data_IF_137509190106
#
_entry.id   IF_137509190106
#
_cell.length_a   1.000
_cell.length_b   1.000
_cell.length_c   1.000
_cell.angle_alpha   90.00
_cell.angle_beta   90.00
_cell.angle_gamma   90.00
#
_symmetry.space_group_name_H-M   'P 1'
#
loop_
_entity.id
_entity.type
_entity.pdbx_description
1 polymer ?
#
# COMPACT_ATOMS: atom_id res chain seq x y z
N UNK A 1 -29.42 -22.00 -4.50
CA UNK A 1 -28.75 -21.36 -3.87
C UNK A 1 -28.58 -20.17 -3.38
N UNK A 2 -27.88 -19.67 -4.46
CA UNK A 2 -28.02 -18.13 -5.12
C UNK A 2 -28.91 -17.22 -5.38
N UNK A 3 -30.41 -17.85 -5.40
CA UNK A 3 -31.39 -17.39 -5.28
C UNK A 3 -31.96 -16.64 -4.23
N UNK A 4 -31.08 -17.56 -3.11
CA UNK A 4 -31.80 -16.75 -1.80
C UNK A 4 -30.67 -15.86 -0.93
N UNK A 5 -30.13 -15.43 -1.48
CA UNK A 5 -29.08 -14.84 -0.76
C UNK A 5 -29.16 -13.16 -0.96
N UNK A 6 -30.03 -12.72 -0.22
CA UNK A 6 -30.86 -11.05 0.15
C UNK A 6 -30.02 -9.80 -0.32
N UNK A 7 -28.69 -10.31 -0.15
CA UNK A 7 -27.57 -9.14 -0.34
C UNK A 7 -26.50 -9.58 -1.37
N UNK A 8 -26.28 -9.07 -2.59
CA UNK A 8 -25.09 -9.84 -3.44
C UNK A 8 -24.17 -8.41 -3.23
N UNK A 9 -23.47 -8.31 -2.65
CA UNK A 9 -22.17 -7.71 -1.72
C UNK A 9 -21.17 -8.39 -3.15
N UNK A 10 -20.24 -7.47 -4.35
CA UNK A 10 -19.50 -8.01 -4.63
C UNK A 10 -18.25 -7.40 -4.40
N UNK A 11 -17.18 -7.94 -3.93
CA UNK A 11 -15.97 -7.30 -3.50
C UNK A 11 -14.87 -6.66 -5.29
N UNK A 12 -14.60 -5.72 -5.08
CA UNK A 12 -14.22 -4.92 -6.17
C UNK A 12 -12.39 -4.97 -6.63
N UNK A 13 -11.71 -4.85 -7.58
CA UNK A 13 -10.59 -4.36 -7.43
C UNK A 13 -10.28 -3.06 -6.75
N UNK A 14 -9.05 -3.07 -6.41
CA UNK A 14 -8.76 -1.48 -5.95
C UNK A 14 -8.15 -0.47 -7.09
N UNK A 15 -8.77 0.45 -6.89
CA UNK A 15 -9.08 2.03 -7.74
C UNK A 15 -7.87 2.60 -6.78
N UNK A 16 -7.64 3.62 -7.85
CA UNK A 16 -6.28 4.82 -7.61
C UNK A 16 -6.77 5.51 -6.60
N UNK A 17 -8.02 5.47 -6.26
CA UNK A 17 -8.42 6.54 -5.11
C UNK A 17 -8.40 6.17 -3.98
N UNK A 18 -8.61 4.99 -3.97
CA UNK A 18 -8.77 3.57 -2.67
C UNK A 18 -6.97 3.41 -1.99
N UNK A 19 -6.14 3.70 -3.21
CA UNK A 19 -4.73 3.66 -2.76
C UNK A 19 -4.23 5.09 -2.17
N UNK A 20 -4.58 5.95 -2.86
CA UNK A 20 -4.82 7.70 -2.54
C UNK A 20 -5.23 7.85 -1.34
N UNK A 21 -6.21 7.75 -0.90
CA UNK A 21 -6.83 7.27 0.39
C UNK A 21 -6.06 6.73 1.38
N UNK A 22 -5.79 6.00 1.12
CA UNK A 22 -4.14 4.79 1.80
C UNK A 22 -2.97 5.78 2.48
N UNK A 23 -2.99 6.29 1.20
CA UNK A 23 -1.33 6.78 1.11
C UNK A 23 -2.35 8.76 2.12
N UNK A 24 -2.74 9.19 1.77
CA UNK A 24 -3.36 10.25 3.00
C UNK A 24 -3.33 9.69 4.31
N UNK A 25 -3.84 8.28 4.59
CA UNK A 25 -4.31 7.92 5.76
C UNK A 25 -2.78 7.85 6.81
N UNK A 26 -1.39 7.49 6.37
CA UNK A 26 -0.62 6.97 6.47
C UNK A 26 0.31 8.60 6.99
N UNK A 27 -0.15 9.63 6.25
CA UNK A 27 0.51 11.21 6.04
C UNK A 27 1.32 11.03 5.23
N UNK A 28 1.50 10.57 4.08
CA UNK A 28 2.09 10.96 2.62
C UNK A 28 2.04 11.70 1.74
N UNK A 29 2.72 12.60 1.48
CA UNK A 29 2.18 13.61 0.59
C UNK A 29 1.83 12.69 -1.30
N UNK A 30 0.55 13.27 -1.08
CA UNK A 30 -0.23 12.99 -2.21
C UNK A 30 -0.34 13.39 -3.66
N UNK A 31 0.48 14.94 -3.72
CA UNK A 31 1.44 15.29 -4.91
C UNK A 31 2.38 14.91 -5.24
N UNK A 32 3.09 14.29 -4.65
CA UNK A 32 4.54 13.80 -5.04
C UNK A 32 4.17 12.52 -6.18
N UNK A 33 4.14 12.92 -7.15
CA UNK A 33 4.37 11.35 -8.35
C UNK A 33 4.95 10.55 -8.46
N UNK A 34 6.14 10.43 -8.01
CA UNK A 34 7.25 9.37 -8.23
C UNK A 34 6.27 8.33 -7.21
N UNK A 35 5.80 9.14 -5.50
CA UNK A 35 5.60 8.25 -4.56
C UNK A 35 4.38 7.70 -5.14
N UNK A 36 3.41 8.40 -5.23
CA UNK A 36 2.15 7.70 -5.82
C UNK A 36 2.16 6.96 -6.80
N UNK A 37 2.98 6.94 -8.27
CA UNK A 37 3.36 6.27 -9.23
C UNK A 37 3.66 4.69 -8.14
N UNK A 38 4.63 4.50 -7.58
CA UNK A 38 4.93 3.46 -6.84
C UNK A 38 4.15 2.94 -6.20
N UNK A 39 3.27 3.60 -5.54
CA UNK A 39 2.39 3.32 -4.41
C UNK A 39 0.96 2.34 -5.39
N UNK A 40 0.70 3.21 -6.86
CA UNK A 40 0.12 2.48 -7.63
C UNK A 40 0.29 1.08 -8.35
N UNK A 41 1.77 1.18 -8.78
CA UNK A 41 2.23 -0.14 -8.99
C UNK A 41 2.20 -1.30 -8.21
N UNK A 42 2.07 -1.12 -7.09
CA UNK A 42 2.09 -1.62 -5.50
C UNK A 42 0.41 -2.22 -5.40
N UNK A 43 -0.31 -1.20 -4.87
CA UNK A 43 -1.64 -1.43 -5.04
C UNK A 43 -2.84 -1.49 -5.90
N UNK A 44 -1.95 -1.39 -7.37
CA UNK A 44 -3.28 -1.73 -8.65
C UNK A 44 -3.16 -3.25 -8.86
N UNK A 45 -1.79 -4.31 -8.18
CA UNK A 45 -2.27 -5.48 -8.48
C UNK A 45 -3.36 -6.06 -7.56
N UNK A 46 -3.27 -7.48 -8.24
CA UNK A 46 -4.44 -8.55 -7.33
C UNK A 46 -4.12 -9.08 -5.80
N UNK A 47 -4.02 -8.78 -4.75
CA UNK A 47 -4.00 -8.50 -3.59
C UNK A 47 -2.95 -7.58 -3.47
N UNK A 48 -3.14 -6.38 -3.90
CA UNK A 48 -1.67 -5.54 -3.70
C UNK A 48 -2.11 -4.24 -2.50
N UNK A 49 -3.61 -4.13 -2.35
CA UNK A 49 -3.72 -3.60 -1.46
C UNK A 49 -3.11 -4.09 0.34
N UNK A 50 -3.19 -4.87 0.72
CA UNK A 50 -2.06 -5.93 1.11
C UNK A 50 -0.96 -5.82 1.50
N UNK A 51 -0.41 -6.32 0.49
CA UNK A 51 1.22 -5.47 0.28
C UNK A 51 1.33 -4.22 0.47
N UNK A 52 1.00 -3.40 0.19
CA UNK A 52 1.24 -2.53 -0.04
C UNK A 52 0.70 -1.72 1.81
N UNK A 53 -0.20 -2.33 2.34
CA UNK A 53 -0.26 -1.59 4.04
C UNK A 53 0.30 -2.54 4.60
N UNK A 54 1.66 -3.97 4.49
CA UNK A 54 2.27 -4.46 4.90
C UNK A 54 3.40 -3.40 4.82
N UNK A 55 4.03 -3.30 3.62
CA UNK A 55 5.31 -2.48 3.21
C UNK A 55 5.09 -0.78 3.88
N UNK A 56 3.76 -0.36 3.87
CA UNK A 56 4.00 0.54 5.12
C UNK A 56 3.83 0.99 6.50
N UNK A 57 3.79 -0.25 6.56
CA UNK A 57 3.79 -0.86 8.14
C UNK A 57 5.09 -0.97 8.12
N UNK A 58 6.12 -1.79 7.70
CA UNK A 58 7.71 -2.10 7.67
C UNK A 58 8.46 -0.63 8.06
N UNK A 59 8.24 0.56 6.41
CA UNK A 59 8.66 1.30 6.37
C UNK A 59 8.53 2.46 7.31
N UNK A 60 7.29 2.45 8.06
CA UNK A 60 6.82 3.12 9.23
C UNK A 60 7.69 2.67 10.61
N UNK A 61 7.79 1.26 10.52
CA UNK A 61 8.36 1.17 11.91
C UNK A 61 10.19 1.76 11.44
N UNK A 62 10.34 1.29 10.19
CA UNK A 62 11.79 1.88 10.01
C UNK A 62 11.64 3.32 10.54
N UNK A 63 11.23 4.08 9.76
CA UNK A 63 11.25 5.34 10.03
C UNK A 63 11.39 6.00 11.85
N UNK A 64 10.16 5.11 12.43
CA UNK A 64 10.07 5.39 13.73
C UNK A 64 11.62 5.23 14.34
N UNK A 65 12.03 4.12 13.88
CA UNK A 65 13.70 3.92 14.61
C UNK A 65 14.44 4.38 14.13
N UNK A 66 14.67 5.38 12.88
CA UNK A 66 15.43 6.16 12.74
C UNK A 66 15.48 7.77 12.84
N UNK A 67 14.26 7.88 13.53
CA UNK A 67 13.39 9.29 13.68
C UNK A 67 13.25 10.31 12.88
N UNK A 68 12.97 9.53 11.45
CA UNK A 68 12.45 9.91 10.56
C UNK A 68 10.99 9.54 10.22
N UNK A 69 10.71 10.68 9.11
CA UNK A 69 9.56 10.35 8.33
C UNK A 69 9.19 9.32 6.96
N UNK A 70 8.22 8.64 6.74
CA UNK A 70 8.07 7.64 6.02
C UNK A 70 8.64 8.35 4.68
N UNK A 71 9.43 8.22 3.87
CA UNK A 71 10.42 8.49 2.60
C UNK A 71 10.03 7.08 1.89
N UNK A 72 10.25 7.53 0.30
CA UNK A 72 9.64 6.81 -0.98
C UNK A 72 10.84 5.77 -0.78
N UNK A 73 12.21 6.20 0.26
CA UNK A 73 13.27 4.96 0.20
C UNK A 73 12.96 3.60 1.06
N UNK A 74 12.48 4.51 2.02
CA UNK A 74 11.93 3.44 2.79
C UNK A 74 10.70 2.37 2.48
N UNK A 75 9.71 2.78 1.59
CA UNK A 75 9.01 2.10 1.25
C UNK A 75 9.46 1.15 0.32
N UNK A 76 10.56 1.22 -0.80
CA UNK A 76 11.28 0.57 -1.77
C UNK A 76 12.00 -0.65 -0.94
N UNK A 77 12.80 0.05 -0.28
CA UNK A 77 13.50 -0.61 0.95
C UNK A 77 12.30 -1.71 1.57
N UNK A 78 11.31 -1.60 2.20
CA UNK A 78 10.82 -2.91 2.85
C UNK A 78 9.90 -3.42 2.01
N UNK A 79 9.67 -2.99 0.42
CA UNK A 79 9.14 -4.12 -0.62
C UNK A 79 10.36 -4.69 -0.59
N UNK A 80 11.38 -4.87 -0.86
CA UNK A 80 12.66 -5.36 -1.16
C UNK A 80 12.63 -6.67 0.16
N UNK A 81 12.79 -6.22 0.94
CA UNK A 81 12.94 -7.34 2.33
C UNK A 81 11.91 -7.79 2.47
N UNK A 82 10.12 -7.61 1.89
CA UNK A 82 9.33 -8.69 1.95
C UNK A 82 9.07 -9.50 0.79
N UNK A 83 9.56 -9.13 -0.33
CA UNK A 83 9.48 -9.73 -1.80
C UNK A 83 10.58 -10.59 -1.97
N UNK A 84 11.40 -10.74 -0.27
CA UNK A 84 12.80 -12.53 -0.72
C UNK A 84 13.48 -11.52 -1.10
N UNK A 85 13.81 -10.29 0.07
CA UNK A 85 15.75 -9.60 -0.46
C UNK A 85 16.51 -10.49 0.41
N UNK A 86 17.20 -11.23 -0.46
CA UNK A 86 18.12 -11.63 -0.29
C UNK A 86 19.44 -10.61 0.36
N UNK A 87 19.95 -11.00 0.99
CA UNK A 87 21.47 -10.43 1.11
C UNK A 87 22.28 -10.99 0.08
#
# INVERSE_FOLDING_TARGET
LWSRIGNHCGLKASTKGDIKAIASAWGLDINDKDLMTVLFDIGGKAGGLRALTQYLRLAGMTAKGQGTVITLDLILQAKQQMTGGAQ
#
